data_IF_804133056149
#
_entry.id   IF_804133056149
#
_cell.length_a   1.000
_cell.length_b   1.000
_cell.length_c   1.000
_cell.angle_alpha   90.00
_cell.angle_beta   90.00
_cell.angle_gamma   90.00
#
_symmetry.space_group_name_H-M   'P 1'
#
loop_
_entity.id
_entity.type
_entity.pdbx_description
1 polymer ?
#
# COMPACT_ATOMS: atom_id res chain seq x y z
N UNK A 1 -15.58 -70.47 -37.15
CA UNK A 1 -14.56 -69.94 -37.02
C UNK A 1 -14.05 -70.76 -36.04
N UNK A 2 -12.24 -71.20 -36.12
CA UNK A 2 -11.70 -72.05 -34.85
C UNK A 2 -11.74 -71.52 -33.55
N UNK A 3 -12.30 -71.17 -32.44
CA UNK A 3 -11.18 -70.58 -31.67
C UNK A 3 -10.38 -71.73 -31.19
N UNK A 4 -8.95 -71.13 -30.91
CA UNK A 4 -7.66 -71.61 -30.73
C UNK A 4 -7.47 -71.65 -28.82
N UNK A 5 -7.20 -72.72 -28.23
CA UNK A 5 -6.28 -72.26 -27.15
C UNK A 5 -5.99 -71.06 -26.88
N UNK A 6 -4.92 -70.50 -28.19
CA UNK A 6 -4.22 -69.88 -27.78
C UNK A 6 -5.01 -68.35 -27.97
N UNK A 7 -5.54 -68.31 -28.70
CA UNK A 7 -6.89 -66.76 -28.51
C UNK A 7 -7.41 -67.17 -27.36
N UNK A 8 -7.60 -67.87 -26.48
CA UNK A 8 -8.22 -67.60 -25.08
C UNK A 8 -7.29 -67.31 -24.11
N UNK A 9 -6.46 -67.98 -24.22
CA UNK A 9 -5.22 -67.70 -23.56
C UNK A 9 -4.90 -65.89 -23.54
N UNK A 10 -4.78 -65.72 -24.82
CA UNK A 10 -4.39 -64.29 -25.41
C UNK A 10 -5.52 -63.40 -24.79
N UNK A 11 -6.88 -63.71 -24.63
CA UNK A 11 -7.72 -62.89 -23.95
C UNK A 11 -7.97 -62.82 -22.55
N UNK A 12 -7.32 -63.73 -21.78
CA UNK A 12 -7.69 -64.11 -20.59
C UNK A 12 -6.58 -63.05 -20.15
N UNK A 13 -5.02 -63.11 -20.87
CA UNK A 13 -4.26 -62.60 -20.56
C UNK A 13 -4.52 -60.52 -21.00
N UNK A 14 -5.12 -60.47 -21.55
CA UNK A 14 -5.29 -58.87 -21.95
C UNK A 14 -6.62 -58.69 -21.09
N UNK A 15 -7.75 -59.54 -20.61
CA UNK A 15 -8.64 -59.43 -19.38
C UNK A 15 -7.80 -58.60 -18.11
N UNK A 16 -6.54 -59.71 -17.54
CA UNK A 16 -5.72 -59.46 -16.47
C UNK A 16 -5.13 -58.20 -16.49
N UNK A 17 -4.13 -57.79 -17.90
CA UNK A 17 -3.66 -56.41 -17.72
C UNK A 17 -4.65 -55.55 -17.35
N UNK A 18 -6.31 -55.83 -18.16
CA UNK A 18 -7.32 -54.50 -17.84
C UNK A 18 -7.20 -54.20 -16.70
N UNK A 19 -7.66 -55.33 -15.70
CA UNK A 19 -7.90 -55.46 -14.52
C UNK A 19 -6.73 -54.99 -13.12
N UNK A 20 -5.39 -55.34 -13.77
CA UNK A 20 -4.28 -54.14 -13.12
C UNK A 20 -4.32 -53.33 -13.16
N UNK A 21 -4.50 -52.40 -14.44
CA UNK A 21 -4.32 -51.21 -14.89
C UNK A 21 -5.48 -50.34 -14.02
N UNK A 22 -6.56 -50.95 -13.92
CA UNK A 22 -8.11 -50.07 -12.83
C UNK A 22 -7.65 -50.29 -11.71
N UNK A 23 -6.74 -51.78 -11.11
CA UNK A 23 -6.33 -51.39 -9.95
C UNK A 23 -5.38 -50.47 -9.43
N UNK A 24 -4.52 -50.56 -10.13
CA UNK A 24 -3.52 -49.23 -9.96
C UNK A 24 -4.71 -48.02 -10.06
N UNK A 25 -5.12 -47.29 -11.13
CA UNK A 25 -5.55 -46.27 -11.11
C UNK A 25 -6.99 -46.04 -9.76
N UNK A 26 -7.38 -46.70 -9.54
CA UNK A 26 -8.41 -46.73 -7.64
C UNK A 26 -7.36 -47.00 -6.75
N UNK A 27 -6.24 -47.53 -6.54
CA UNK A 27 -5.19 -47.18 -5.51
C UNK A 27 -4.76 -46.06 -5.94
N UNK A 28 -4.31 -45.30 -6.88
CA UNK A 28 -3.94 -44.17 -7.00
C UNK A 28 -4.76 -42.68 -6.73
N UNK A 29 -6.15 -42.98 -7.07
CA UNK A 29 -7.34 -42.39 -6.73
C UNK A 29 -7.53 -42.47 -4.95
N UNK A 30 -7.73 -43.15 -4.60
CA UNK A 30 -7.80 -43.34 -2.56
C UNK A 30 -6.32 -42.81 -2.25
N UNK A 31 -5.04 -43.07 -2.96
CA UNK A 31 -4.00 -42.42 -2.32
C UNK A 31 -3.53 -41.01 -2.37
N UNK A 32 -4.13 -40.23 -3.55
CA UNK A 32 -4.28 -39.11 -4.01
C UNK A 32 -5.57 -38.06 -3.16
N UNK A 33 -6.67 -39.34 -3.14
CA UNK A 33 -8.16 -38.25 -2.74
C UNK A 33 -8.58 -37.85 -4.05
N UNK A 34 -8.04 -37.50 -4.91
CA UNK A 34 -8.38 -37.31 -6.55
C UNK A 34 -8.71 -37.76 -7.20
N UNK A 35 -10.23 -37.87 -7.38
CA UNK A 35 -10.99 -38.40 -8.45
C UNK A 35 -10.75 -38.76 -10.06
N UNK A 36 -9.76 -37.18 -9.79
CA UNK A 36 -9.36 -36.84 -11.57
C UNK A 36 -7.98 -36.56 -11.45
N UNK A 37 -7.04 -36.94 -12.01
CA UNK A 37 -5.46 -36.88 -11.45
C UNK A 37 -4.65 -36.52 -13.06
N UNK A 38 -5.56 -36.54 -14.27
CA UNK A 38 -4.65 -36.52 -15.30
C UNK A 38 -5.74 -35.94 -15.86
N UNK A 39 -5.50 -35.08 -16.94
CA UNK A 39 -6.76 -34.05 -17.62
C UNK A 39 -6.93 -35.26 -19.07
N UNK A 40 -6.29 -36.27 -18.82
CA UNK A 40 -6.51 -37.23 -20.30
C UNK A 40 -7.46 -38.30 -19.53
N UNK A 41 -7.98 -38.33 -18.83
CA UNK A 41 -8.91 -39.01 -17.91
C UNK A 41 -10.16 -38.49 -18.10
N UNK A 42 -11.30 -37.42 -17.60
CA UNK A 42 -12.13 -36.63 -17.62
C UNK A 42 -11.91 -35.09 -18.47
N UNK A 43 -11.38 -34.80 -19.39
CA UNK A 43 -11.01 -33.88 -20.37
C UNK A 43 -12.03 -32.73 -19.74
N UNK A 44 -13.12 -32.70 -19.73
CA UNK A 44 -14.30 -31.86 -19.80
C UNK A 44 -14.50 -31.13 -18.16
N UNK A 45 -14.52 -32.55 -16.87
CA UNK A 45 -14.34 -32.09 -15.71
C UNK A 45 -12.87 -31.77 -15.02
N UNK A 46 -11.91 -31.60 -15.95
CA UNK A 46 -10.49 -31.31 -16.31
C UNK A 46 -10.27 -29.42 -16.04
N UNK A 47 -11.25 -29.80 -16.93
CA UNK A 47 -10.82 -27.96 -17.45
C UNK A 47 -11.73 -27.92 -16.33
N UNK A 48 -13.44 -27.85 -15.68
CA UNK A 48 -13.50 -27.23 -14.49
C UNK A 48 -12.92 -27.27 -13.68
N UNK A 49 -12.26 -28.38 -13.16
CA UNK A 49 -11.13 -28.46 -11.83
C UNK A 49 -10.14 -26.96 -11.96
N UNK A 50 -9.57 -27.21 -13.52
CA UNK A 50 -8.25 -26.29 -13.56
C UNK A 50 -9.05 -24.49 -13.25
N UNK A 51 -10.30 -24.65 -13.76
CA UNK A 51 -11.08 -23.24 -13.73
C UNK A 51 -11.72 -23.05 -12.44
N UNK A 52 -11.65 -23.86 -11.49
CA UNK A 52 -12.27 -23.37 -10.13
C UNK A 52 -10.74 -23.24 -9.54
N UNK A 53 -9.55 -24.19 -9.61
CA UNK A 53 -8.09 -23.75 -9.03
C UNK A 53 -7.88 -22.46 -9.13
N UNK A 54 -8.03 -21.89 -10.52
CA UNK A 54 -7.84 -20.46 -11.07
C UNK A 54 -8.43 -19.38 -10.06
N UNK A 55 -9.54 -19.57 -9.95
CA UNK A 55 -10.13 -18.79 -9.09
C UNK A 55 -10.03 -18.67 -7.69
N UNK A 56 -9.63 -20.14 -7.01
CA UNK A 56 -8.82 -20.03 -5.78
C UNK A 56 -8.08 -19.18 -5.70
N UNK A 57 -7.05 -19.36 -6.62
CA UNK A 57 -5.44 -18.50 -6.23
C UNK A 57 -6.03 -17.16 -6.71
N UNK A 58 -7.00 -16.75 -7.51
CA UNK A 58 -7.37 -15.30 -7.56
C UNK A 58 -7.76 -14.96 -6.33
N UNK A 59 -8.38 -15.51 -5.76
CA UNK A 59 -9.40 -15.29 -4.41
C UNK A 59 -8.28 -15.36 -2.99
N UNK A 60 -7.11 -15.94 -2.95
CA UNK A 60 -6.11 -16.23 -2.20
C UNK A 60 -5.25 -14.88 -2.65
N UNK A 61 -4.92 -14.15 -3.85
CA UNK A 61 -4.39 -13.03 -4.09
C UNK A 61 -5.13 -11.82 -3.69
N UNK A 62 -6.70 -12.23 -3.90
CA UNK A 62 -7.24 -10.72 -3.37
C UNK A 62 -7.15 -11.08 -1.82
N UNK A 63 -7.44 -11.93 -1.15
CA UNK A 63 -7.45 -12.06 0.27
C UNK A 63 -5.91 -11.28 0.77
N UNK A 64 -5.00 -11.63 0.49
CA UNK A 64 -3.68 -11.12 0.53
C UNK A 64 -3.83 -9.26 -0.09
N UNK A 65 -4.36 -9.03 -0.97
CA UNK A 65 -4.25 -7.85 -1.59
C UNK A 65 -5.27 -6.74 -0.54
N UNK A 66 -6.47 -7.67 0.20
CA UNK A 66 -7.24 -7.03 1.16
C UNK A 66 -6.51 -6.44 2.43
N UNK A 67 -5.63 -7.90 2.89
CA UNK A 67 -4.92 -7.41 4.25
C UNK A 67 -3.54 -6.34 3.69
N UNK A 68 -2.94 -6.70 2.96
CA UNK A 68 -2.26 -5.36 2.38
C UNK A 68 -2.69 -3.94 2.95
N UNK A 69 -3.74 -3.90 1.85
CA UNK A 69 -4.58 -2.67 1.85
C UNK A 69 -5.26 -2.20 3.31
N UNK A 70 -5.49 -3.33 4.31
CA UNK A 70 -5.65 -2.95 5.22
C UNK A 70 -4.73 -2.28 6.59
N UNK A 71 -3.55 -3.50 6.70
CA UNK A 71 -2.32 -2.83 7.25
C UNK A 71 -1.59 -1.52 7.12
N UNK A 72 -2.00 -0.78 6.12
CA UNK A 72 -1.47 0.20 4.88
C UNK A 72 -2.52 1.23 5.76
N UNK A 73 -3.72 1.17 5.45
CA UNK A 73 -4.73 2.03 5.94
C UNK A 73 -4.78 2.37 7.75
N UNK A 74 -4.16 1.44 8.12
CA UNK A 74 -4.31 1.16 9.39
C UNK A 74 -3.31 2.11 10.24
N UNK A 75 -1.78 1.61 8.69
CA UNK A 75 -0.66 2.58 9.63
C UNK A 75 -1.01 3.95 9.02
N UNK A 76 -1.64 4.50 8.31
CA UNK A 76 -1.85 5.69 7.81
C UNK A 76 -2.84 6.55 8.96
N UNK A 77 -3.65 5.75 9.58
CA UNK A 77 -4.43 5.79 10.10
C UNK A 77 -4.02 6.68 11.47
N UNK A 78 -3.14 5.53 12.16
CA UNK A 78 -2.58 5.78 13.04
C UNK A 78 -1.38 6.95 13.21
N UNK A 79 -1.17 7.29 11.94
CA UNK A 79 -0.39 8.52 11.87
C UNK A 79 -0.79 9.60 12.22
N UNK A 80 -1.98 9.38 11.52
CA UNK A 80 -3.10 10.67 11.58
C UNK A 80 -3.90 11.13 12.82
N UNK A 81 -3.74 10.58 13.75
CA UNK A 81 -3.70 9.97 14.97
C UNK A 81 -2.93 11.20 15.76
N UNK A 82 -1.46 10.77 15.40
CA UNK A 82 -0.57 12.05 15.96
C UNK A 82 -0.47 13.17 15.38
N UNK A 83 -0.58 12.90 14.30
CA UNK A 83 -1.09 14.91 13.55
C UNK A 83 -1.90 15.55 14.28
N UNK A 84 -3.29 14.78 14.60
CA UNK A 84 -4.33 15.30 15.55
C UNK A 84 -4.22 15.72 16.76
N UNK A 85 -3.40 14.86 17.64
CA UNK A 85 -2.82 15.36 18.83
C UNK A 85 -2.24 16.58 18.83
N UNK A 86 -0.79 16.07 17.64
CA UNK A 86 -0.20 17.35 17.44
C UNK A 86 -0.60 18.45 17.41
N UNK A 87 -1.40 18.97 16.30
CA UNK A 87 -2.46 20.11 16.30
C UNK A 87 -3.47 20.67 17.55
N UNK A 88 -3.68 19.53 18.18
CA UNK A 88 -4.28 19.85 19.39
C UNK A 88 -3.53 20.89 20.31
N UNK A 89 -2.03 19.78 20.49
CA UNK A 89 -1.36 20.98 21.53
C UNK A 89 -0.75 22.13 21.05
N UNK A 90 -0.71 22.34 19.89
CA UNK A 90 -0.25 23.19 18.91
C UNK A 90 -1.62 24.88 19.35
N UNK A 91 -2.86 24.11 18.99
CA UNK A 91 -3.95 24.47 19.54
C UNK A 91 -3.76 25.15 20.86
N UNK A 92 -3.82 24.29 22.09
CA UNK A 92 -3.27 24.76 23.14
C UNK A 92 -2.40 25.98 23.43
N UNK A 93 -1.05 25.84 22.93
CA UNK A 93 0.13 26.53 22.67
C UNK A 93 0.03 28.26 22.29
N UNK A 94 -1.13 28.19 21.42
CA UNK A 94 -1.34 29.30 20.37
C UNK A 94 -2.31 29.67 21.30
N UNK A 95 -3.37 29.51 22.16
CA UNK A 95 -4.58 29.93 22.83
C UNK A 95 -3.44 30.45 24.31
N UNK A 96 -2.41 29.65 24.81
CA UNK A 96 -1.65 30.11 25.98
C UNK A 96 -1.04 31.46 25.37
N UNK A 97 -0.18 31.60 24.43
CA UNK A 97 0.48 32.29 23.76
C UNK A 97 -0.08 33.64 23.93
N UNK A 98 -1.69 33.54 23.44
CA UNK A 98 -2.50 34.73 22.69
C UNK A 98 -3.34 35.14 24.15
N UNK A 99 -3.09 34.80 25.45
CA UNK A 99 -3.49 35.10 26.28
C UNK A 99 -2.61 35.84 27.17
N UNK A 100 -2.55 37.58 27.28
CA UNK A 100 -1.31 38.21 26.84
C UNK A 100 -1.24 38.81 28.32
N UNK A 101 -1.92 38.21 29.54
CA UNK A 101 -1.89 37.95 30.79
C UNK A 101 -0.08 38.16 31.15
N UNK A 102 1.20 37.91 30.60
CA UNK A 102 2.03 37.93 30.40
C UNK A 102 2.58 39.22 30.40
N UNK A 103 2.79 40.41 31.33
CA UNK A 103 3.17 41.93 30.69
C UNK A 103 4.11 41.92 31.63
N UNK A 104 5.25 42.40 30.81
CA UNK A 104 7.15 42.33 30.74
C UNK A 104 7.66 41.26 30.32
N UNK A 105 9.21 41.77 30.79
CA UNK A 105 9.91 41.04 30.13
C UNK A 105 10.11 39.12 30.68
N UNK A 106 9.28 38.74 31.47
CA UNK A 106 8.95 37.86 31.78
C UNK A 106 8.07 37.13 30.81
N UNK A 107 6.88 37.55 30.21
CA UNK A 107 6.11 37.46 28.92
C UNK A 107 7.02 37.33 27.68
N UNK A 108 7.89 37.98 27.12
CA UNK A 108 8.61 37.67 26.47
C UNK A 108 9.89 36.77 25.90
N UNK A 109 9.72 36.15 27.37
CA UNK A 109 10.44 34.53 27.54
C UNK A 109 9.49 33.69 27.59
N UNK A 110 8.34 33.84 27.60
CA UNK A 110 7.85 32.79 27.71
C UNK A 110 7.00 32.79 26.06
N UNK A 111 6.56 33.71 25.53
CA UNK A 111 6.52 33.50 24.24
C UNK A 111 7.54 32.86 23.18
N UNK A 112 8.50 33.59 23.38
CA UNK A 112 9.63 32.48 22.98
C UNK A 112 10.16 31.06 23.38
N UNK A 113 9.67 31.18 24.44
CA UNK A 113 9.43 29.15 24.71
C UNK A 113 8.47 28.58 24.18
N UNK A 114 7.30 29.41 24.21
CA UNK A 114 6.14 28.80 23.55
C UNK A 114 6.17 28.52 21.87
N UNK A 115 7.14 29.26 20.87
CA UNK A 115 7.54 29.40 19.76
C UNK A 115 8.64 28.54 19.99
N UNK A 116 9.18 28.29 20.58
CA UNK A 116 9.98 26.89 20.27
C UNK A 116 9.45 25.77 20.26
N UNK A 117 8.51 25.77 21.21
CA UNK A 117 7.30 24.19 21.31
C UNK A 117 6.62 24.10 20.54
N UNK A 118 6.14 25.21 19.64
CA UNK A 118 5.29 25.11 18.39
C UNK A 118 6.70 24.42 17.05
N UNK A 119 7.28 25.05 17.42
CA UNK A 119 8.27 24.76 15.92
C UNK A 119 8.50 23.22 16.06
N UNK A 120 8.88 22.56 17.48
CA UNK A 120 9.16 21.10 17.80
C UNK A 120 7.96 20.52 17.67
N UNK A 121 6.64 20.83 17.66
CA UNK A 121 5.56 19.99 17.31
C UNK A 121 5.50 20.13 15.98
N UNK A 122 5.55 21.24 14.88
CA UNK A 122 6.10 21.20 13.48
C UNK A 122 7.01 20.56 12.97
N UNK A 123 8.23 20.29 13.75
CA UNK A 123 9.03 19.35 12.83
C UNK A 123 8.38 17.94 13.16
N UNK A 124 8.43 17.77 14.18
CA UNK A 124 7.76 16.11 14.44
C UNK A 124 6.35 16.04 13.29
N UNK A 125 5.29 16.93 13.11
CA UNK A 125 4.82 16.92 12.06
C UNK A 125 5.05 16.53 10.74
N UNK A 126 6.26 17.10 10.20
CA UNK A 126 6.61 16.76 9.19
C UNK A 126 7.24 15.73 9.03
N UNK A 127 7.82 15.37 10.29
CA UNK A 127 8.30 13.80 10.37
C UNK A 127 7.30 12.83 10.06
N UNK A 128 6.15 12.86 10.77
CA UNK A 128 5.27 11.67 10.74
C UNK A 128 4.42 11.86 9.14
N UNK A 129 4.49 12.97 8.41
CA UNK A 129 3.69 13.23 7.09
C UNK A 129 5.29 12.57 6.11
N UNK A 130 6.25 12.04 6.92
CA UNK A 130 7.97 11.93 6.00
C UNK A 130 7.49 10.03 6.64
N UNK A 131 6.55 9.27 7.21
CA UNK A 131 6.57 7.89 7.92
C UNK A 131 6.87 7.12 6.47
N UNK A 132 7.52 5.92 6.86
CA UNK A 132 7.52 4.89 6.22
C UNK A 132 6.96 3.77 6.20
N UNK A 133 6.25 2.56 5.98
CA UNK A 133 5.64 1.55 5.64
C UNK A 133 6.59 0.46 6.17
N UNK A 134 6.29 -0.51 6.23
CA UNK A 134 7.10 -1.97 6.85
C UNK A 134 8.45 -2.34 5.43
N UNK A 135 7.43 -2.03 4.09
CA UNK A 135 8.62 -2.21 3.23
C UNK A 135 9.41 -1.30 2.82
N UNK A 136 9.86 0.10 3.73
CA UNK A 136 10.50 1.04 3.73
C UNK A 136 10.30 2.35 2.61
N UNK A 137 8.81 2.20 1.88
CA UNK A 137 8.13 3.07 1.33
C UNK A 137 7.83 4.36 2.36
N UNK A 138 7.53 5.59 1.60
CA UNK A 138 6.64 6.96 2.29
C UNK A 138 5.59 6.34 1.94
N UNK A 139 4.73 6.45 3.01
CA UNK A 139 3.30 6.56 3.24
C UNK A 139 2.18 7.69 2.17
N UNK A 140 2.59 8.86 2.37
CA UNK A 140 2.09 10.10 1.77
C UNK A 140 2.74 10.35 0.81
N UNK A 141 3.44 9.68 -0.05
CA UNK A 141 4.23 10.15 -1.57
C UNK A 141 3.25 10.09 -2.92
N UNK A 142 1.93 9.34 -2.40
CA UNK A 142 1.24 8.79 -3.36
C UNK A 142 1.71 7.78 -4.30
N UNK A 143 1.94 7.48 -5.59
CA UNK A 143 2.88 6.73 -6.06
C UNK A 143 4.76 6.78 -6.06
N UNK A 144 5.14 8.71 -6.18
CA UNK A 144 6.58 8.76 -5.69
C UNK A 144 6.83 7.85 -4.09
N UNK A 145 7.29 7.15 -4.24
CA UNK A 145 7.53 6.11 -2.73
C UNK A 145 8.74 6.48 -1.98
N UNK A 146 9.62 6.71 -3.27
CA UNK A 146 11.14 6.85 -2.79
C UNK A 146 12.19 7.55 -2.72
N UNK A 147 11.25 8.89 -2.48
CA UNK A 147 11.91 10.12 -2.34
C UNK A 147 10.79 10.58 -0.82
N UNK A 148 11.34 11.44 -0.20
CA UNK A 148 10.75 12.03 0.84
C UNK A 148 9.89 13.04 -0.23
N UNK A 149 8.73 12.85 0.63
CA UNK A 149 7.34 13.42 0.28
C UNK A 149 7.50 15.07 0.58
N UNK A 150 7.64 15.30 2.18
CA UNK A 150 8.01 16.67 2.42
C UNK A 150 9.35 16.57 3.12
N UNK A 151 9.81 18.02 2.25
CA UNK A 151 10.92 18.76 2.56
C UNK A 151 10.61 20.32 3.19
N UNK A 152 10.87 20.49 4.47
CA UNK A 152 11.20 21.43 5.38
C UNK A 152 11.82 22.23 4.78
N UNK A 153 11.32 23.69 4.10
CA UNK A 153 12.07 24.57 4.06
C UNK A 153 13.08 25.43 5.03
N UNK A 154 13.98 25.53 5.41
CA UNK A 154 14.65 26.16 6.91
C UNK A 154 14.82 27.42 6.15
N UNK A 155 14.43 28.97 6.75
CA UNK A 155 15.63 29.87 6.43
C UNK A 155 17.15 29.64 6.90
N UNK A 156 18.05 30.45 5.77
CA UNK A 156 19.33 30.32 6.52
C UNK A 156 19.25 31.87 6.40
N UNK A 157 18.41 32.51 7.40
CA UNK A 157 19.04 34.04 7.70
C UNK A 157 19.57 34.17 8.60
N UNK A 158 20.64 35.27 8.48
CA UNK A 158 21.48 35.62 9.52
C UNK A 158 20.37 36.45 10.66
N UNK A 159 20.83 36.34 11.56
CA UNK A 159 20.19 37.21 13.26
C UNK A 159 20.39 38.48 12.60
N UNK A 160 18.77 38.89 12.87
CA UNK A 160 18.21 40.51 13.24
C UNK A 160 18.37 40.29 14.62
N UNK A 161 19.24 41.37 15.13
CA UNK A 161 19.16 41.38 16.75
C UNK A 161 19.58 40.34 17.76
N UNK A 162 20.87 39.61 17.73
CA UNK A 162 21.44 39.17 18.88
C UNK A 162 20.78 37.56 19.68
N UNK A 163 19.78 37.81 18.86
CA UNK A 163 18.85 36.19 19.08
C UNK A 163 19.14 35.28 17.95
N UNK A 164 19.82 34.19 18.19
CA UNK A 164 19.79 33.04 17.33
C UNK A 164 18.90 32.36 17.24
N UNK A 165 18.10 32.71 15.93
CA UNK A 165 16.77 31.63 15.66
C UNK A 165 17.11 30.39 15.12
N UNK A 166 17.59 29.34 15.36
CA UNK A 166 17.99 28.37 15.30
C UNK A 166 16.91 27.97 14.17
N UNK A 167 17.16 27.80 13.13
CA UNK A 167 16.32 27.11 11.94
C UNK A 167 14.69 26.95 12.07
N UNK A 168 14.21 28.04 12.40
CA UNK A 168 12.99 28.07 12.46
C UNK A 168 11.89 27.26 10.26
N UNK A 169 10.93 26.30 10.63
CA UNK A 169 10.43 26.28 9.39
C UNK A 169 9.98 27.39 9.04
N UNK A 170 9.87 27.83 7.43
CA UNK A 170 9.18 28.75 7.25
C UNK A 170 8.06 28.51 6.12
N UNK A 171 8.31 27.24 5.74
CA UNK A 171 7.47 26.47 4.79
C UNK A 171 7.60 25.21 4.75
N UNK A 172 6.99 24.10 4.16
CA UNK A 172 7.04 22.76 3.34
C UNK A 172 6.86 22.78 2.22
N UNK A 173 7.56 21.86 1.78
CA UNK A 173 7.05 21.76 0.01
C UNK A 173 6.68 20.39 -0.21
N UNK A 174 5.47 19.81 -1.00
CA UNK A 174 5.30 19.08 -1.26
C UNK A 174 6.17 18.16 -2.22
N UNK A 175 7.10 17.17 -2.26
CA UNK A 175 7.47 16.68 -3.54
C UNK A 175 7.19 15.35 -3.73
N UNK A 176 6.18 14.67 -3.85
CA UNK A 176 4.74 13.69 -3.90
C UNK A 176 3.98 13.77 -5.26
N UNK A 177 3.56 12.96 -5.37
CA UNK A 177 2.34 12.91 -6.40
C UNK A 177 0.79 12.60 -6.21
N UNK A 178 -0.32 13.44 -6.39
CA UNK A 178 -1.79 13.18 -6.31
C UNK A 178 -2.33 11.92 -6.62
N UNK A 179 -1.38 10.54 -6.68
CA UNK A 179 -1.89 9.89 -7.58
C UNK A 179 -2.21 8.85 -6.42
N UNK A 180 -3.95 8.01 -6.39
CA UNK A 180 -3.80 6.88 -5.39
C UNK A 180 -3.13 5.57 -5.54
N UNK A 181 -2.57 4.74 -5.51
CA UNK A 181 -1.99 3.40 -5.28
C UNK A 181 -3.66 2.43 -5.29
N UNK A 182 -3.70 1.64 -6.42
CA UNK A 182 -4.89 0.89 -6.07
C UNK A 182 -4.94 -0.56 -6.01
N UNK A 183 -5.52 -1.56 -5.13
CA UNK A 183 -5.42 -2.92 -5.37
C UNK A 183 -6.62 -3.70 -5.53
N UNK A 184 -6.68 -4.28 -6.44
CA UNK A 184 -7.35 -5.60 -6.79
C UNK A 184 -8.24 -6.58 -5.60
N UNK A 185 -9.24 -6.15 -5.30
CA UNK A 185 -9.65 -6.93 -4.36
C UNK A 185 -10.76 -7.93 -4.58
N UNK A 186 -11.37 -7.72 -6.15
CA UNK A 186 -12.35 -8.92 -6.62
C UNK A 186 -11.61 -8.67 -8.12
N UNK A 187 -12.12 -9.53 -9.29
CA UNK A 187 -11.95 -9.23 -10.44
C UNK A 187 -12.55 -8.10 -11.05
N UNK A 188 -11.95 -7.76 -11.31
CA UNK A 188 -12.01 -5.62 -11.75
C UNK A 188 -12.74 -4.87 -10.89
N UNK A 189 -12.21 -5.15 -9.62
CA UNK A 189 -13.15 -3.94 -8.40
C UNK A 189 -11.57 -3.63 -7.47
N UNK A 190 -11.07 -2.66 -7.78
CA UNK A 190 -10.39 -1.79 -7.37
C UNK A 190 -10.44 -1.27 -6.32
N UNK A 191 -9.43 -1.39 -4.82
CA UNK A 191 -9.54 -0.03 -3.90
C UNK A 191 -8.22 0.59 -3.98
N UNK A 192 -8.08 2.07 -3.34
CA UNK A 192 -7.32 2.98 -3.26
C UNK A 192 -6.91 2.45 -1.75
N UNK A 193 -5.71 2.59 -1.98
CA UNK A 193 -4.99 2.05 -0.42
C UNK A 193 -4.00 3.44 0.24
N UNK A 194 -4.34 4.06 -0.67
CA UNK A 194 -2.90 5.35 -0.26
C UNK A 194 -3.76 6.78 -0.28
N UNK A 195 -3.52 7.62 0.47
CA UNK A 195 -3.60 9.07 0.64
C UNK A 195 -2.81 9.60 0.23
N UNK A 196 -2.78 10.35 -0.87
CA UNK A 196 -1.92 11.32 -1.24
C UNK A 196 -1.18 12.92 0.20
N UNK A 197 -0.19 12.53 -0.03
CA UNK A 197 0.21 13.51 1.24
C UNK A 197 -0.36 15.05 0.85
N UNK A 198 -0.52 15.68 -0.31
CA UNK A 198 -1.47 17.07 -0.76
C UNK A 198 -2.59 17.03 -0.12
N UNK A 199 -3.66 15.90 -0.60
CA UNK A 199 -4.82 15.68 0.06
C UNK A 199 -4.94 15.66 1.52
N UNK A 200 -3.47 15.07 1.82
CA UNK A 200 -4.09 14.65 3.29
C UNK A 200 -3.68 16.86 4.52
N UNK A 201 -2.32 16.75 4.05
CA UNK A 201 -1.82 17.79 4.73
C UNK A 201 -1.64 19.20 3.99
N UNK A 202 -2.26 19.52 2.53
CA UNK A 202 -2.96 20.39 1.48
C UNK A 202 -4.12 20.46 1.56
N UNK A 203 -5.05 21.63 2.35
CA UNK A 203 -6.09 21.47 1.66
C UNK A 203 -6.20 23.09 0.10
N UNK A 204 -5.27 22.78 0.01
CA UNK A 204 -5.38 23.58 -1.93
C UNK A 204 -5.81 22.66 -2.95
N UNK A 205 -6.33 22.70 -3.57
CA UNK A 205 -6.19 22.07 -4.99
C UNK A 205 -5.00 22.49 -5.48
N UNK A 206 -3.83 21.41 -5.61
CA UNK A 206 -3.18 22.20 -6.47
C UNK A 206 -3.12 21.14 -7.99
N UNK A 207 -4.02 21.78 -9.00
CA UNK A 207 -2.86 22.37 -10.31
C UNK A 207 -1.72 21.62 -10.24
N UNK A 208 -1.79 20.12 -10.47
CA UNK A 208 -0.10 19.76 -10.99
C UNK A 208 0.24 20.48 -12.54
N UNK A 209 0.71 22.26 -12.21
CA UNK A 209 0.90 22.88 -13.53
C UNK A 209 2.23 21.99 -13.84
N UNK A 210 2.21 21.08 -14.86
CA UNK A 210 3.48 20.53 -15.54
C UNK A 210 4.71 21.75 -15.84
N UNK A 211 5.83 22.24 -15.19
CA UNK A 211 6.50 23.39 -15.91
C UNK A 211 6.85 23.46 -17.43
N UNK A 212 6.48 22.42 -18.06
CA UNK A 212 6.47 21.91 -19.33
C UNK A 212 5.27 22.09 -20.24
N UNK A 213 4.91 23.28 -21.01
CA UNK A 213 4.03 23.92 -21.75
C UNK A 213 3.59 22.97 -22.93
N UNK A 214 2.92 21.70 -22.43
CA UNK A 214 2.65 20.84 -23.95
C UNK A 214 1.60 20.82 -24.87
N UNK A 215 1.10 22.28 -24.94
CA UNK A 215 0.71 22.73 -25.97
C UNK A 215 1.60 23.27 -27.71
N UNK A 216 2.26 22.54 -27.25
CA UNK A 216 3.70 22.05 -28.15
C UNK A 216 4.13 20.93 -28.68
N UNK A 217 3.42 19.68 -28.00
CA UNK A 217 3.96 18.81 -27.89
C UNK A 217 2.71 17.90 -29.34
N UNK A 218 3.58 17.88 -30.30
CA UNK A 218 3.07 17.20 -31.32
C UNK A 218 4.11 15.58 -31.53
N UNK A 219 3.09 14.52 -31.21
CA UNK A 219 3.61 13.53 -31.64
C UNK A 219 4.37 13.22 -32.89
N UNK A 220 5.51 12.14 -32.77
CA UNK A 220 5.85 12.13 -34.49
C UNK A 220 5.20 10.57 -34.72
N UNK A 221 5.27 11.24 -35.67
CA UNK A 221 4.37 10.03 -36.93
C UNK A 221 4.90 9.03 -37.34
#
# INVERSE_FOLDING_TARGET
MRITNQMINNTLLSNLNRHQVNMDEVENQLATGMKIRRPSDEPAAAVNQMYFRSRLHELDQFGKNVVDGQNRLQMVDGQLDRVTDIIQRVRTLTVQASNGIYQGDKGFELEVAIGKEIDQHLRALVDIANSRDATGQFVFGGHVVEQRPFDAVDTKQKSLKGVELKEEIIGVEYRGDIGEQLREIERGEYVSVTTPGNKVFWATNMSVTSGVNNAEYRAAA
#
